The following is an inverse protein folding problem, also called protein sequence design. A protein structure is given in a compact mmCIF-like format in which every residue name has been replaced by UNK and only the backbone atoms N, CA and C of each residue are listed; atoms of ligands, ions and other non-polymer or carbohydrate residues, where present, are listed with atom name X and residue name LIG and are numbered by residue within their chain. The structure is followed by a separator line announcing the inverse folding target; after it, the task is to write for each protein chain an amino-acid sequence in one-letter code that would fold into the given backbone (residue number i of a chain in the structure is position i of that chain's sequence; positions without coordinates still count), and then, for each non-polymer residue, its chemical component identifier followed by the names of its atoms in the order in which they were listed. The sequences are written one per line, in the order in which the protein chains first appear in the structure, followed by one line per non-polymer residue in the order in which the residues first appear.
data_IF_011979587831
#
_entry.id   IF_011979587831
#
_cell.length_a   1.000
_cell.length_b   1.000
_cell.length_c   1.000
_cell.angle_alpha   90.00
_cell.angle_beta   90.00
_cell.angle_gamma   90.00
#
_symmetry.space_group_name_H-M   'P 1'
#
loop_
_entity.id
_entity.type
_entity.pdbx_description
1 polymer ?
#
# COMPACT_ATOMS: atom_id res chain seq x y z
N UNK A 1 -24.54 -13.01 18.96
CA UNK A 1 -25.14 -13.57 17.86
C UNK A 1 -25.22 -14.12 16.83
N UNK A 2 -26.09 -14.94 16.56
CA UNK A 2 -25.62 -15.98 15.12
C UNK A 2 -26.55 -15.94 13.80
N UNK A 3 -26.15 -14.97 12.81
CA UNK A 3 -26.66 -14.57 12.25
C UNK A 3 -27.19 -16.09 10.62
N UNK A 4 -28.55 -15.88 10.42
CA UNK A 4 -28.38 -17.26 9.56
C UNK A 4 -28.72 -17.22 7.94
N UNK A 5 -27.82 -16.51 7.70
CA UNK A 5 -27.53 -16.16 6.37
C UNK A 5 -27.32 -17.19 5.11
N UNK A 6 -28.00 -17.11 4.00
CA UNK A 6 -28.45 -18.29 3.35
C UNK A 6 -26.82 -19.30 2.78
N UNK A 7 -27.29 -20.10 2.05
CA UNK A 7 -25.95 -21.13 2.35
C UNK A 7 -24.73 -21.08 3.08
N UNK A 8 -24.91 -20.62 4.32
CA UNK A 8 -24.53 -21.28 5.51
C UNK A 8 -23.83 -22.74 5.52
N UNK A 9 -23.03 -23.38 6.58
CA UNK A 9 -22.26 -22.50 7.80
C UNK A 9 -21.42 -21.00 7.32
N UNK A 10 -21.51 -20.23 7.77
CA UNK A 10 -20.44 -19.04 7.91
C UNK A 10 -19.60 -19.21 8.66
N UNK A 11 -18.25 -19.12 8.84
CA UNK A 11 -16.91 -18.90 9.63
C UNK A 11 -16.31 -17.99 10.10
N UNK A 12 -16.38 -17.50 11.08
CA UNK A 12 -15.68 -15.98 10.85
C UNK A 12 -13.90 -16.42 11.04
N UNK A 13 -13.60 -15.63 9.99
CA UNK A 13 -12.36 -15.77 9.79
C UNK A 13 -11.20 -14.32 10.72
N UNK A 14 -12.12 -13.24 10.40
CA UNK A 14 -11.39 -12.32 11.29
C UNK A 14 -12.26 -11.32 11.68
N UNK A 15 -11.89 -11.28 13.14
CA UNK A 15 -12.11 -9.91 13.77
C UNK A 15 -11.41 -8.65 14.59
N UNK A 16 -11.03 -7.44 14.02
CA UNK A 16 -10.52 -6.41 14.27
C UNK A 16 -11.22 -5.02 14.68
N UNK A 17 -10.00 -4.29 14.22
CA UNK A 17 -10.10 -2.48 14.15
C UNK A 17 -9.98 -2.27 12.98
N UNK A 18 -10.22 -1.45 11.57
CA UNK A 18 -9.97 -0.70 10.86
C UNK A 18 -10.47 1.08 11.07
N UNK A 19 -9.16 2.04 11.04
CA UNK A 19 -9.70 3.31 11.03
C UNK A 19 -10.61 3.75 12.35
N UNK A 20 -10.50 2.74 13.31
CA UNK A 20 -11.96 3.31 14.54
C UNK A 20 -13.08 1.70 14.00
N UNK A 21 -12.94 2.07 13.52
CA UNK A 21 -14.43 0.59 12.85
C UNK A 21 -14.17 -0.81 13.46
N UNK A 22 -15.09 -1.15 14.01
CA UNK A 22 -15.17 -2.57 14.23
C UNK A 22 -15.62 -3.52 12.80
N UNK A 23 -14.30 -4.31 12.19
CA UNK A 23 -14.53 -5.04 10.97
C UNK A 23 -14.53 -6.26 11.61
N UNK A 24 -15.61 -7.20 11.22
CA UNK A 24 -15.86 -8.63 10.97
C UNK A 24 -15.88 -9.23 9.98
N UNK A 25 -15.40 -10.36 9.40
CA UNK A 25 -14.98 -11.27 8.38
C UNK A 25 -15.26 -12.05 8.34
N UNK A 26 -16.69 -13.04 7.50
CA UNK A 26 -16.41 -14.56 7.81
C UNK A 26 -16.80 -15.11 6.16
N UNK A 27 -16.55 -16.33 6.08
CA UNK A 27 -16.34 -17.02 4.92
C UNK A 27 -17.39 -18.30 5.16
N UNK A 28 -18.11 -19.02 3.86
CA UNK A 28 -18.65 -19.97 3.23
C UNK A 28 -18.31 -21.01 2.82
N UNK A 29 -18.52 -22.63 2.94
CA UNK A 29 -18.49 -23.36 2.48
C UNK A 29 -18.17 -23.36 0.39
N UNK A 30 -18.96 -22.33 0.15
CA UNK A 30 -19.24 -21.85 -1.35
C UNK A 30 -17.99 -20.84 -1.75
N UNK A 31 -17.27 -20.74 -0.57
CA UNK A 31 -15.73 -19.38 -0.56
C UNK A 31 -16.63 -17.93 -1.09
N UNK A 32 -17.44 -17.81 -0.86
CA UNK A 32 -17.83 -16.20 -0.23
C UNK A 32 -17.36 -15.38 0.67
N UNK A 33 -17.02 -14.41 1.00
CA UNK A 33 -16.35 -14.05 1.71
C UNK A 33 -17.76 -12.83 2.51
N UNK A 34 -18.05 -12.64 3.57
CA UNK A 34 -18.92 -11.24 4.03
C UNK A 34 -17.93 -10.80 4.79
N UNK A 35 -17.87 -9.52 4.49
CA UNK A 35 -17.32 -8.33 5.21
C UNK A 35 -18.73 -7.54 5.91
N UNK A 36 -18.42 -7.39 7.33
CA UNK A 36 -19.19 -6.07 7.94
C UNK A 36 -18.31 -5.20 8.26
N UNK A 37 -18.63 -4.18 8.71
CA UNK A 37 -18.26 -3.14 8.58
C UNK A 37 -19.29 -2.23 9.92
N UNK A 38 -19.16 -2.12 11.46
CA UNK A 38 -19.78 -2.39 12.64
C UNK A 38 -19.62 -0.37 12.76
N UNK A 39 -21.01 0.23 12.46
CA UNK A 39 -21.54 1.30 13.21
C UNK A 39 -21.86 1.45 14.65
N UNK A 40 -21.25 1.70 15.74
CA UNK A 40 -21.60 1.49 17.03
C UNK A 40 -21.47 3.01 17.54
N UNK A 41 -22.57 3.10 18.56
CA UNK A 41 -23.37 4.42 19.29
C UNK A 41 -23.17 3.87 20.57
N UNK A 42 -22.63 4.20 21.96
CA UNK A 42 -22.56 3.95 23.26
C UNK A 42 -22.15 2.50 23.45
N UNK A 43 -21.36 2.03 22.81
CA UNK A 43 -21.05 0.00 22.61
C UNK A 43 -22.29 -0.50 21.91
N UNK A 44 -23.31 -0.44 21.79
CA UNK A 44 -24.10 -0.86 21.52
C UNK A 44 -23.99 -0.26 19.34
N UNK A 45 -24.52 -1.80 18.49
CA UNK A 45 -24.02 -1.47 17.38
C UNK A 45 -25.97 -1.06 16.49
N UNK A 46 -25.26 -0.22 15.82
CA UNK A 46 -26.58 0.20 15.60
C UNK A 46 -26.97 -0.08 13.75
N UNK A 47 -25.72 -0.15 13.14
CA UNK A 47 -25.72 -0.85 11.62
C UNK A 47 -24.60 -1.50 10.74
N UNK A 48 -24.32 -1.64 10.04
CA UNK A 48 -23.63 -2.36 9.63
C UNK A 48 -23.44 -1.95 8.08
N UNK A 49 -22.33 -1.36 7.54
CA UNK A 49 -22.10 -1.40 5.73
C UNK A 49 -21.81 -3.30 6.06
N UNK A 50 -22.28 -3.43 4.97
CA UNK A 50 -21.86 -5.35 4.35
C UNK A 50 -21.58 -5.54 3.21
N UNK A 51 -20.76 -6.10 2.88
CA UNK A 51 -20.28 -6.57 0.97
C UNK A 51 -19.93 -7.86 1.02
N UNK A 52 -20.11 -8.22 0.08
CA UNK A 52 -20.11 -9.55 0.02
C UNK A 52 -19.28 -9.89 -1.27
N UNK A 53 -18.08 -10.21 -1.39
CA UNK A 53 -17.20 -11.33 -2.43
C UNK A 53 -17.25 -12.52 -2.45
N UNK A 54 -17.16 -12.87 -3.82
CA UNK A 54 -16.44 -13.88 -4.49
C UNK A 54 -15.34 -14.14 -5.43
N UNK A 55 -14.67 -15.40 -4.85
CA UNK A 55 -12.92 -14.91 -5.13
C UNK A 55 -12.68 -16.33 -6.10
N UNK A 56 -11.97 -15.90 -6.59
CA UNK A 56 -11.63 -17.09 -8.20
C UNK A 56 -9.60 -16.56 -7.97
N UNK A 57 -9.28 -18.49 -8.25
CA UNK A 57 -8.01 -18.22 -8.41
C UNK A 57 -8.04 -18.42 -10.05
N UNK A 58 -7.55 -17.26 -10.86
CA UNK A 58 -7.57 -17.05 -12.07
C UNK A 58 -6.18 -17.28 -12.93
N UNK A 59 -6.11 -18.37 -14.05
CA UNK A 59 -5.04 -18.95 -15.28
C UNK A 59 -5.04 -18.33 -15.66
N UNK A 60 -4.65 -17.31 -16.40
CA UNK A 60 -4.07 -16.15 -17.97
C UNK A 60 -3.90 -15.13 -17.49
N UNK A 61 -4.17 -14.56 -18.31
CA UNK A 61 -4.02 -12.47 -18.58
C UNK A 61 -5.22 -12.07 -17.76
N UNK A 62 -5.25 -11.66 -16.44
CA UNK A 62 -6.39 -11.18 -16.04
C UNK A 62 -6.65 -9.44 -16.47
N UNK A 63 -5.15 -9.41 -16.26
CA UNK A 63 -4.83 -7.51 -16.64
C UNK A 63 -5.96 -6.94 -17.54
N UNK A 64 -5.80 -7.72 -18.89
CA UNK A 64 -6.49 -7.28 -19.80
C UNK A 64 -8.45 -7.30 -19.83
N UNK A 65 -8.48 -8.72 -19.27
CA UNK A 65 -10.29 -8.64 -18.48
C UNK A 65 -10.75 -8.04 -17.60
N UNK A 66 -9.87 -7.31 -16.77
CA UNK A 66 -10.07 -6.40 -15.89
C UNK A 66 -11.07 -5.23 -16.57
N UNK A 67 -10.27 -4.79 -17.33
CA UNK A 67 -10.80 -3.54 -18.36
C UNK A 67 -12.11 -3.80 -19.11
N UNK A 68 -12.30 -4.89 -19.19
CA UNK A 68 -13.60 -5.49 -20.11
C UNK A 68 -14.87 -5.49 -19.00
N UNK A 69 -14.42 -5.41 -18.04
CA UNK A 69 -16.00 -5.96 -16.73
C UNK A 69 -16.88 -5.01 -16.56
N UNK A 70 -18.13 -4.92 -16.62
CA UNK A 70 -19.36 -3.90 -16.48
C UNK A 70 -19.22 -3.72 -15.53
N UNK A 71 -18.41 -4.51 -14.24
CA UNK A 71 -18.11 -4.13 -12.48
C UNK A 71 -17.03 -4.25 -11.97
N UNK A 72 -17.30 -3.64 -10.85
CA UNK A 72 -16.28 -2.92 -10.17
C UNK A 72 -15.69 -4.59 -9.57
N UNK A 73 -14.26 -4.97 -10.27
CA UNK A 73 -13.13 -6.15 -9.65
C UNK A 73 -12.33 -5.65 -9.38
N UNK A 74 -11.33 -6.92 -8.12
CA UNK A 74 -10.09 -6.28 -8.05
C UNK A 74 -9.53 -7.12 -7.91
N UNK A 75 -8.26 -7.45 -8.83
CA UNK A 75 -7.33 -8.41 -8.81
C UNK A 75 -6.09 -7.96 -7.66
N UNK A 76 -5.60 -9.33 -7.40
CA UNK A 76 -4.69 -9.36 -6.44
C UNK A 76 -3.87 -10.47 -7.09
N UNK A 77 -1.95 -10.13 -6.65
CA UNK A 77 -1.05 -10.28 -7.95
C UNK A 77 -0.05 -10.94 -6.95
N UNK A 78 0.04 -11.87 -5.91
CA UNK A 78 0.66 -12.64 -5.38
C UNK A 78 1.84 -13.49 -5.80
N UNK A 79 3.05 -12.63 -5.59
CA UNK A 79 4.59 -13.19 -6.13
C UNK A 79 5.35 -13.70 -5.24
N UNK A 80 5.00 -15.67 -5.51
CA UNK A 80 5.90 -16.28 -4.80
C UNK A 80 7.25 -16.79 -5.48
N UNK A 81 8.28 -16.92 -4.63
CA UNK A 81 9.52 -17.25 -5.43
C UNK A 81 9.75 -18.23 -6.69
N UNK A 82 8.82 -18.82 -7.38
CA UNK A 82 9.10 -19.30 -8.21
C UNK A 82 7.27 -19.43 -9.68
N UNK A 83 6.59 -18.51 -8.91
CA UNK A 83 5.13 -18.65 -9.89
C UNK A 83 4.35 -17.34 -9.29
N UNK A 84 3.52 -16.38 -10.00
CA UNK A 84 2.73 -15.91 -9.42
C UNK A 84 1.18 -15.85 -9.57
N UNK A 85 0.84 -15.80 -8.41
CA UNK A 85 -0.59 -16.74 -8.11
C UNK A 85 -1.96 -15.44 -8.48
N UNK A 86 -2.48 -15.49 -9.45
CA UNK A 86 -3.53 -14.53 -9.43
C UNK A 86 -4.75 -14.54 -8.96
N UNK A 87 -5.75 -13.47 -8.68
CA UNK A 87 -6.82 -14.05 -8.11
C UNK A 87 -7.64 -12.93 -8.46
N UNK A 88 -8.84 -13.07 -8.58
CA UNK A 88 -10.11 -12.09 -9.11
C UNK A 88 -10.99 -12.41 -8.40
N UNK A 89 -11.94 -11.31 -7.63
CA UNK A 89 -12.32 -10.88 -6.65
C UNK A 89 -13.34 -9.98 -7.70
N UNK A 90 -14.59 -10.27 -6.91
CA UNK A 90 -15.76 -9.45 -7.88
C UNK A 90 -16.85 -9.44 -6.24
N UNK A 91 -17.43 -8.04 -6.43
CA UNK A 91 -18.15 -7.41 -5.31
C UNK A 91 -19.72 -7.39 -5.37
N UNK A 92 -20.45 -7.39 -4.35
CA UNK A 92 -21.90 -7.13 -4.11
C UNK A 92 -21.93 -5.74 -4.49
N UNK A 93 -21.08 -4.67 -4.47
CA UNK A 93 -20.90 -3.35 -3.59
C UNK A 93 -21.46 -3.54 -2.29
N UNK A 94 -21.61 -2.45 -1.59
CA UNK A 94 -21.60 -2.51 -0.35
C UNK A 94 -22.99 -2.09 -0.12
N UNK A 95 -23.50 -2.26 0.88
CA UNK A 95 -24.94 -2.01 1.49
C UNK A 95 -25.18 -1.61 2.61
N UNK A 96 -25.15 -0.56 3.66
CA UNK A 96 -25.60 -0.07 4.77
C UNK A 96 -27.04 -0.84 5.15
N UNK A 97 -26.79 -1.69 6.41
CA UNK A 97 -28.12 -2.31 6.89
C UNK A 97 -28.05 -1.75 8.16
N UNK A 98 -29.66 -1.88 9.22
CA UNK A 98 -29.69 -1.99 10.51
C UNK A 98 -29.51 -3.28 11.08
N UNK A 99 -28.78 -3.24 12.07
CA UNK A 99 -28.37 -4.65 12.89
C UNK A 99 -29.02 -5.13 13.38
N UNK A 100 -30.44 -5.50 12.81
CA UNK A 100 -31.43 -6.24 13.12
C UNK A 100 -31.38 -7.74 12.72
N UNK A 101 -31.38 -9.22 13.16
CA UNK A 101 -31.02 -10.38 12.48
C UNK A 101 -31.94 -10.30 10.88
N UNK A 102 -33.36 -10.46 11.14
CA UNK A 102 -33.83 -10.49 10.03
C UNK A 102 -33.63 -10.10 8.63
N UNK A 103 -33.25 -8.37 9.16
CA UNK A 103 -32.95 -7.07 7.95
C UNK A 103 -31.56 -7.66 7.45
N UNK A 104 -30.72 -7.77 8.13
CA UNK A 104 -29.33 -8.39 8.29
C UNK A 104 -29.09 -9.21 7.14
N UNK A 105 -30.34 -10.49 7.95
CA UNK A 105 -29.71 -11.51 6.65
C UNK A 105 -30.50 -11.33 5.07
N UNK A 106 -31.64 -10.34 5.67
CA UNK A 106 -32.19 -10.70 4.27
C UNK A 106 -31.37 -9.51 3.45
N UNK A 107 -30.90 -8.72 3.34
CA UNK A 107 -29.70 -7.51 2.89
C UNK A 107 -28.55 -8.43 2.42
N UNK A 108 -27.96 -9.35 3.52
CA UNK A 108 -26.97 -10.21 3.19
C UNK A 108 -26.77 -11.26 1.79
N UNK A 109 -28.54 -12.21 1.77
CA UNK A 109 -29.14 -13.10 1.04
C UNK A 109 -29.33 -12.29 -0.56
N UNK A 110 -29.68 -11.22 -0.68
CA UNK A 110 -29.99 -10.16 -1.92
C UNK A 110 -28.76 -10.08 -2.75
N UNK A 111 -28.02 -9.55 -1.54
CA UNK A 111 -26.51 -8.84 -2.88
C UNK A 111 -25.49 -10.50 -2.62
N UNK A 112 -25.72 -11.53 -1.86
CA UNK A 112 -25.40 -12.94 -2.61
C UNK A 112 -25.69 -13.29 -3.60
N UNK A 113 -27.04 -12.98 -3.71
CA UNK A 113 -28.07 -13.71 -4.73
C UNK A 113 -27.55 -13.04 -6.02
N UNK A 114 -27.45 -11.74 -6.30
CA UNK A 114 -26.94 -10.77 -7.22
C UNK A 114 -25.51 -11.41 -7.67
N UNK A 115 -24.33 -11.60 -6.86
CA UNK A 115 -23.13 -11.63 -6.62
C UNK A 115 -23.28 -12.91 -7.32
N UNK A 116 -23.71 -14.12 -6.77
CA UNK A 116 -23.62 -15.64 -7.56
C UNK A 116 -24.45 -15.70 -9.20
N UNK A 117 -24.89 -14.90 -9.14
CA UNK A 117 -25.86 -14.31 -10.68
C UNK A 117 -24.86 -13.66 -11.69
N UNK A 118 -24.40 -12.83 -10.97
CA UNK A 118 -23.36 -12.34 -12.19
C UNK A 118 -21.69 -12.69 -12.07
N UNK A 119 -21.55 -13.53 -11.06
CA UNK A 119 -20.25 -14.18 -10.78
C UNK A 119 -20.33 -15.30 -12.08
N UNK A 120 -21.34 -15.97 -12.50
CA UNK A 120 -21.80 -17.66 -13.49
C UNK A 120 -21.31 -16.37 -14.63
N UNK A 121 -21.96 -15.72 -15.15
CA UNK A 121 -22.08 -14.88 -16.31
C UNK A 121 -20.78 -14.24 -16.54
N UNK A 122 -19.64 -13.31 -15.62
CA UNK A 122 -18.53 -13.38 -15.89
C UNK A 122 -17.16 -14.36 -16.00
N UNK A 123 -17.44 -15.59 -15.35
CA UNK A 123 -16.63 -16.65 -15.48
C UNK A 123 -17.17 -17.31 -16.94
N UNK A 124 -18.19 -17.67 -17.08
CA UNK A 124 -18.27 -17.89 -18.89
C UNK A 124 -17.61 -16.85 -20.08
N UNK A 125 -17.69 -15.65 -19.46
CA UNK A 125 -17.49 -14.79 -20.61
C UNK A 125 -15.89 -14.81 -20.30
N UNK A 126 -15.05 -14.99 -19.13
CA UNK A 126 -13.58 -14.90 -18.88
C UNK A 126 -13.04 -16.48 -19.78
N UNK A 127 -13.64 -17.29 -20.22
CA UNK A 127 -13.56 -18.06 -21.65
C UNK A 127 -13.34 -17.72 -22.79
N UNK A 128 -13.71 -16.69 -23.46
CA UNK A 128 -13.64 -15.65 -24.64
C UNK A 128 -12.35 -15.15 -24.23
N UNK A 129 -11.54 -14.69 -23.54
CA UNK A 129 -10.48 -14.20 -23.23
C UNK A 129 -9.01 -14.86 -23.00
N UNK A 130 -9.33 -16.45 -23.18
CA UNK A 130 -8.41 -17.59 -22.58
C UNK A 130 -8.05 -17.64 -20.94
N UNK A 131 -9.15 -17.03 -19.92
CA UNK A 131 -8.70 -17.28 -18.93
C UNK A 131 -9.52 -17.86 -18.44
N UNK A 132 -9.27 -18.32 -17.28
CA UNK A 132 -9.71 -19.83 -16.36
C UNK A 132 -10.11 -18.99 -15.32
N UNK A 133 -11.29 -19.18 -14.55
CA UNK A 133 -11.50 -18.73 -13.26
C UNK A 133 -12.33 -19.93 -12.26
N UNK A 134 -11.29 -20.20 -11.82
CA UNK A 134 -11.31 -21.32 -10.72
C UNK A 134 -12.05 -20.89 -9.36
N UNK A 135 -13.15 -21.36 -8.83
CA UNK A 135 -13.33 -20.86 -7.62
C UNK A 135 -12.70 -21.03 -6.54
N UNK A 136 -11.95 -20.16 -5.36
CA UNK A 136 -11.09 -20.29 -4.73
C UNK A 136 -11.72 -21.55 -3.74
N UNK A 137 -12.86 -22.16 -3.54
CA UNK A 137 -12.86 -23.26 -2.87
C UNK A 137 -12.47 -24.48 -3.67
N UNK A 138 -12.51 -24.67 -4.90
CA UNK A 138 -12.45 -26.04 -5.61
C UNK A 138 -10.87 -25.55 -5.98
N UNK A 139 -9.94 -24.32 -5.29
CA UNK A 139 -8.43 -24.51 -6.10
C UNK A 139 -7.54 -25.31 -4.62
N UNK A 140 -6.57 -25.87 -5.17
CA UNK A 140 -5.98 -26.13 -4.38
C UNK A 140 -5.56 -25.64 -3.36
N UNK A 141 -5.29 -26.50 -2.00
CA UNK A 141 -5.14 -25.96 -0.53
C UNK A 141 -4.62 -25.32 -0.47
N UNK A 142 -2.87 -25.25 -0.99
CA UNK A 142 -1.97 -24.37 -1.22
C UNK A 142 -2.12 -22.78 -1.61
N UNK A 143 -3.09 -22.67 -2.83
CA UNK A 143 -3.61 -21.67 -3.50
C UNK A 143 -4.40 -21.18 -2.13
N UNK A 144 -5.61 -21.64 -2.18
CA UNK A 144 -6.73 -21.12 -0.86
C UNK A 144 -6.32 -20.46 0.54
N UNK A 145 -5.08 -21.43 0.91
CA UNK A 145 -4.06 -20.69 2.22
C UNK A 145 -3.19 -19.36 1.65
N UNK A 146 -2.58 -19.36 0.03
CA UNK A 146 -2.30 -18.65 -0.22
C UNK A 146 -2.88 -17.10 0.06
N UNK A 147 -3.67 -17.18 -0.68
CA UNK A 147 -4.64 -16.20 -0.56
C UNK A 147 -5.27 -15.39 1.09
N UNK A 148 -5.42 -16.52 1.64
CA UNK A 148 -6.32 -16.35 3.12
C UNK A 148 -5.04 -15.85 4.20
N UNK A 149 -3.98 -15.89 4.08
CA UNK A 149 -2.72 -15.85 4.60
C UNK A 149 -1.88 -14.25 3.97
N UNK A 150 -2.89 -13.28 3.38
CA UNK A 150 -2.69 -11.96 2.79
C UNK A 150 -2.67 -11.23 3.85
N UNK A 151 -1.41 -10.81 4.59
CA UNK A 151 -1.44 -9.60 5.72
C UNK A 151 -2.93 -8.63 5.36
N UNK A 152 -2.63 -8.01 4.18
CA UNK A 152 -3.91 -6.80 3.18
C UNK A 152 -5.19 -7.22 3.26
N UNK A 153 -5.37 -7.98 3.62
CA UNK A 153 -6.75 -9.25 2.75
C UNK A 153 -7.80 -8.24 3.03
N UNK A 154 -7.78 -8.23 4.73
CA UNK A 154 -8.88 -7.30 5.33
C UNK A 154 -9.03 -5.70 4.87
N UNK A 155 -7.81 -4.87 4.81
CA UNK A 155 -8.25 -3.67 4.44
C UNK A 155 -7.91 -3.58 2.46
N UNK A 156 -8.27 -4.80 2.34
CA UNK A 156 -8.29 -4.89 0.88
C UNK A 156 -10.14 -5.33 0.31
N UNK A 157 -10.51 -5.55 1.74
CA UNK A 157 -12.25 -6.22 1.49
C UNK A 157 -12.67 -5.73 2.44
N UNK A 158 -12.49 -4.11 2.93
CA UNK A 158 -13.06 -3.51 3.55
C UNK A 158 -13.88 -3.14 3.03
N UNK A 159 -15.21 -2.45 3.16
CA UNK A 159 -16.28 -1.74 2.36
C UNK A 159 -15.31 -0.35 1.53
N UNK A 160 -15.19 0.25 0.67
CA UNK A 160 -14.92 1.78 0.51
C UNK A 160 -16.15 2.73 1.03
N UNK A 161 -17.22 2.21 1.38
CA UNK A 161 -18.35 3.14 2.54
C UNK A 161 -17.81 3.23 3.43
N UNK A 162 -17.62 3.65 4.35
CA UNK A 162 -17.93 3.64 6.35
C UNK A 162 -19.01 3.95 6.57
N UNK A 163 -19.55 3.36 7.76
CA UNK A 163 -21.05 3.69 8.17
C UNK A 163 -20.65 5.28 9.18
N UNK A 164 -22.18 6.11 9.43
CA UNK A 164 -22.01 7.18 9.51
C UNK A 164 -21.04 8.26 9.32
N UNK A 165 -20.14 8.11 7.63
CA UNK A 165 -19.82 9.75 7.29
C UNK A 165 -20.77 10.45 6.43
N UNK A 166 -21.68 10.06 6.81
CA UNK A 166 -23.14 10.97 5.38
C UNK A 166 -24.04 12.11 5.77
N UNK A 167 -24.62 12.04 7.34
CA UNK A 167 -25.36 12.86 8.14
C UNK A 167 -24.87 13.91 8.44
N UNK A 168 -23.32 15.05 7.89
CA UNK A 168 -23.45 16.51 7.73
C UNK A 168 -22.26 16.82 6.47
N UNK A 169 -22.45 16.36 5.34
CA UNK A 169 -21.82 17.07 4.17
C UNK A 169 -23.36 16.98 3.14
N UNK A 170 -24.17 18.11 3.52
CA UNK A 170 -25.59 18.91 3.00
C UNK A 170 -24.64 19.80 2.11
N UNK A 171 -24.27 20.02 1.01
CA UNK A 171 -23.69 21.03 0.54
C UNK A 171 -22.51 20.49 -0.09
N UNK A 172 -21.95 19.36 -0.50
CA UNK A 172 -20.60 19.52 -1.48
C UNK A 172 -20.95 18.85 -2.53
N UNK A 173 -21.45 19.33 -3.14
CA UNK A 173 -21.52 18.57 -4.85
C UNK A 173 -20.53 18.11 -5.61
N UNK A 174 -20.48 16.79 -6.14
CA UNK A 174 -19.41 16.17 -6.89
C UNK A 174 -18.13 16.18 -6.43
N UNK A 175 -17.65 14.87 -5.89
CA UNK A 175 -16.49 14.22 -6.05
C UNK A 175 -15.21 14.98 -5.06
N UNK A 176 -14.44 13.57 -4.30
CA UNK A 176 -12.96 14.15 -3.20
C UNK A 176 -12.76 15.04 -2.52
N UNK A 177 -13.42 14.50 -1.11
CA UNK A 177 -12.82 14.36 -0.20
C UNK A 177 -12.82 13.11 0.91
N UNK A 178 -11.82 12.26 -0.43
CA UNK A 178 -10.73 11.23 0.22
C UNK A 178 -9.75 12.02 0.52
N UNK A 179 -9.47 12.42 1.88
CA UNK A 179 -8.25 12.83 3.20
C UNK A 179 -7.60 14.59 2.40
N UNK A 180 -8.03 15.49 2.49
CA UNK A 180 -7.22 16.38 2.86
C UNK A 180 -6.01 16.22 3.33
N UNK A 181 -4.31 16.37 2.71
CA UNK A 181 -3.30 16.01 3.21
C UNK A 181 -2.05 15.90 2.46
N UNK A 182 -2.55 15.16 1.58
CA UNK A 182 -0.86 14.55 1.13
C UNK A 182 -1.14 14.98 -0.86
N UNK A 183 -1.83 14.95 -1.27
CA UNK A 183 -2.09 15.44 -2.57
C UNK A 183 -2.43 14.22 -3.88
N UNK A 184 -1.89 14.56 -4.76
CA UNK A 184 -2.24 13.55 -6.53
C UNK A 184 -1.54 13.39 -7.27
N UNK A 185 -1.03 11.86 -7.93
CA UNK A 185 0.10 11.99 -8.85
C UNK A 185 -1.22 11.40 -10.27
N UNK A 186 -0.98 12.18 -11.27
CA UNK A 186 -1.51 11.69 -12.09
C UNK A 186 -0.70 10.59 -13.02
N UNK A 187 -1.03 9.22 -13.45
CA UNK A 187 -0.69 8.15 -13.97
C UNK A 187 -0.50 8.20 -15.32
N UNK A 188 -1.39 8.99 -16.24
CA UNK A 188 -1.43 9.05 -17.29
C UNK A 188 -3.16 8.20 -17.40
N UNK A 189 -3.05 7.66 -18.89
CA UNK A 189 -4.66 7.59 -19.34
C UNK A 189 -4.93 6.28 -19.57
N UNK A 190 -6.44 5.41 -19.40
CA UNK A 190 -6.68 4.52 -19.36
C UNK A 190 -6.48 3.98 -21.16
N UNK A 191 -6.84 2.89 -21.61
CA UNK A 191 -7.08 2.56 -23.27
C UNK A 191 -8.77 3.36 -23.65
N UNK A 192 -9.44 4.05 -22.55
CA UNK A 192 -10.71 4.57 -22.79
C UNK A 192 -10.00 6.09 -22.94
N UNK A 193 -9.37 6.52 -22.98
CA UNK A 193 -8.84 7.96 -22.43
C UNK A 193 -9.45 8.63 -21.09
N UNK A 194 -9.19 8.07 -20.23
CA UNK A 194 -9.91 8.72 -19.02
C UNK A 194 -8.84 8.92 -18.36
N UNK A 195 -8.56 9.91 -17.35
CA UNK A 195 -7.07 10.23 -16.75
C UNK A 195 -7.17 9.18 -15.83
N UNK A 196 -6.12 8.62 -15.62
CA UNK A 196 -5.69 8.17 -13.80
C UNK A 196 -5.23 9.16 -13.03
N UNK A 197 -5.88 9.39 -12.08
CA UNK A 197 -5.63 10.05 -10.70
C UNK A 197 -5.01 9.46 -9.79
N UNK A 198 -4.22 9.10 -9.14
CA UNK A 198 -3.94 8.45 -7.78
C UNK A 198 -3.64 9.10 -6.27
N UNK A 199 -3.78 8.57 -5.16
CA UNK A 199 -3.74 9.72 -4.40
C UNK A 199 -2.32 9.10 -4.04
N UNK A 200 -1.18 10.25 -3.63
CA UNK A 200 0.30 10.34 -3.08
C UNK A 200 0.61 9.30 -1.90
N UNK A 201 -0.94 8.92 -0.77
CA UNK A 201 -0.72 8.08 0.51
C UNK A 201 -0.93 6.92 -0.09
N UNK A 202 -1.30 5.99 -1.25
CA UNK A 202 -1.46 4.83 -1.47
C UNK A 202 0.06 4.83 -2.22
N UNK A 203 1.02 5.82 -2.46
CA UNK A 203 2.67 5.28 -2.64
C UNK A 203 3.45 5.46 -2.01
N UNK A 204 3.00 5.46 -0.27
CA UNK A 204 4.45 5.61 0.00
C UNK A 204 5.18 4.54 0.72
N UNK A 205 4.73 3.04 -0.10
CA UNK A 205 5.75 1.86 -0.14
C UNK A 205 5.57 1.45 -1.58
N UNK A 206 6.32 1.89 -2.87
CA UNK A 206 6.15 1.98 -3.91
C UNK A 206 7.18 0.78 -4.48
N UNK A 207 7.36 -0.14 -5.22
CA UNK A 207 8.05 -1.14 -5.68
C UNK A 207 7.43 -0.70 -7.50
N UNK A 208 8.67 -0.20 -7.85
CA UNK A 208 8.55 0.04 -9.71
C UNK A 208 9.15 -1.41 -10.04
N UNK A 209 8.85 -2.62 -10.98
CA UNK A 209 9.38 -3.32 -11.48
C UNK A 209 8.51 -3.43 -12.82
N UNK A 210 9.47 -3.91 -13.75
CA UNK A 210 9.39 -4.78 -15.22
C UNK A 210 9.82 -3.62 -15.96
N UNK A 211 9.60 -3.68 -17.45
CA UNK A 211 9.97 -3.14 -18.13
C UNK A 211 11.57 -2.58 -18.76
N UNK A 212 12.09 -1.41 -19.21
CA UNK A 212 13.19 -1.07 -19.26
C UNK A 212 13.71 -0.33 -18.30
N UNK A 213 14.92 0.13 -18.32
CA UNK A 213 15.26 1.21 -17.20
C UNK A 213 15.11 2.43 -16.86
N UNK A 214 14.90 2.54 -18.54
CA UNK A 214 14.20 3.90 -18.96
C UNK A 214 12.76 4.36 -18.62
N UNK A 215 11.97 3.23 -18.42
CA UNK A 215 10.58 3.76 -18.43
C UNK A 215 10.23 3.47 -16.84
N UNK A 216 11.11 2.74 -16.15
CA UNK A 216 11.01 2.50 -14.47
C UNK A 216 11.05 3.75 -14.12
N UNK A 217 12.44 4.60 -14.56
CA UNK A 217 12.78 6.10 -14.43
C UNK A 217 11.62 6.77 -14.50
N UNK A 218 11.09 7.18 -15.72
CA UNK A 218 9.67 7.56 -16.07
C UNK A 218 8.52 7.54 -15.30
N UNK A 219 7.98 6.38 -14.49
CA UNK A 219 7.55 6.33 -13.67
C UNK A 219 7.79 6.78 -12.42
N UNK A 220 9.16 7.15 -11.80
CA UNK A 220 9.37 7.55 -10.67
C UNK A 220 9.57 9.09 -10.89
N UNK A 221 10.13 9.63 -12.25
CA UNK A 221 9.97 10.84 -12.43
C UNK A 221 8.15 11.51 -12.26
N UNK A 222 7.09 10.95 -12.62
CA UNK A 222 5.89 10.98 -12.85
C UNK A 222 5.56 11.14 -11.00
N UNK A 223 6.01 10.49 -10.14
CA UNK A 223 5.68 10.39 -8.62
C UNK A 223 5.98 11.37 -7.92
N UNK A 224 6.88 11.71 -8.79
CA UNK A 224 8.00 12.53 -7.52
C UNK A 224 7.58 14.31 -8.33
N UNK A 225 7.25 14.28 -9.52
CA UNK A 225 6.53 15.38 -10.52
C UNK A 225 5.01 15.88 -9.61
N UNK A 226 4.31 14.60 -9.55
CA UNK A 226 3.06 15.11 -8.50
C UNK A 226 3.13 15.12 -7.24
N UNK A 227 4.39 14.43 -6.32
CA UNK A 227 4.58 14.92 -5.05
C UNK A 227 4.54 16.47 -5.14
N UNK A 228 5.96 16.99 -5.97
CA UNK A 228 6.39 18.17 -5.99
C UNK A 228 5.04 19.27 -6.31
N UNK A 229 3.88 18.90 -6.94
CA UNK A 229 2.93 19.47 -8.06
C UNK A 229 2.03 19.78 -6.25
N UNK A 230 1.86 18.76 -5.74
CA UNK A 230 1.32 18.18 -4.15
C UNK A 230 1.99 19.23 -3.05
N UNK A 231 3.02 19.99 -2.97
CA UNK A 231 3.81 20.41 -1.98
C UNK A 231 4.59 19.89 -1.37
N UNK A 232 4.90 18.34 -1.75
CA UNK A 232 5.40 17.27 -0.97
C UNK A 232 6.63 17.37 -1.63
N UNK A 233 7.78 17.86 -0.57
CA UNK A 233 9.41 17.62 -1.17
C UNK A 233 10.06 16.12 -1.20
N UNK A 234 10.01 15.92 -2.58
CA UNK A 234 10.72 14.91 -2.85
C UNK A 234 12.42 14.58 -3.02
N UNK A 235 12.94 13.42 -1.97
CA UNK A 235 14.17 13.46 -1.83
C UNK A 235 14.67 11.75 -3.07
N UNK A 236 15.40 12.28 -4.02
CA UNK A 236 16.01 11.25 -4.90
C UNK A 236 17.46 10.97 -5.06
N UNK A 237 17.96 9.65 -4.95
CA UNK A 237 18.92 9.11 -5.00
C UNK A 237 19.12 8.88 -6.24
N UNK A 238 19.95 9.60 -6.73
CA UNK A 238 19.85 9.27 -8.67
C UNK A 238 21.14 9.24 -8.80
N UNK A 239 21.82 8.06 -9.28
CA UNK A 239 23.30 7.52 -9.74
C UNK A 239 23.79 8.03 -10.81
N UNK A 240 22.62 8.13 -11.84
CA UNK A 240 22.90 8.63 -13.31
C UNK A 240 22.42 10.01 -13.94
N UNK A 241 21.86 10.53 -12.95
CA UNK A 241 21.63 12.18 -12.96
C UNK A 241 20.48 12.37 -13.86
N UNK A 242 19.67 11.40 -13.78
CA UNK A 242 18.46 11.15 -14.48
C UNK A 242 16.86 12.07 -14.65
N UNK A 243 17.13 12.75 -13.30
CA UNK A 243 16.16 13.96 -12.44
C UNK A 243 16.72 15.08 -12.36
N UNK A 244 17.81 15.12 -12.67
CA UNK A 244 18.39 17.15 -13.23
C UNK A 244 17.65 17.79 -14.27
N UNK A 245 16.60 17.05 -14.88
CA UNK A 245 15.45 18.14 -15.50
C UNK A 245 14.70 18.39 -15.20
N UNK A 246 14.32 18.06 -13.91
CA UNK A 246 13.09 18.24 -13.29
C UNK A 246 12.75 19.96 -12.49
N UNK A 247 14.38 21.03 -12.85
CA UNK A 247 14.34 22.09 -12.51
C UNK A 247 13.85 23.13 -13.82
N UNK A 248 13.55 22.55 -14.99
CA UNK A 248 13.09 23.27 -15.94
C UNK A 248 11.49 22.61 -16.39
N UNK A 249 10.99 23.40 -17.09
CA UNK A 249 9.99 23.50 -17.59
C UNK A 249 9.92 22.19 -18.51
N UNK A 250 9.52 21.28 -18.85
CA UNK A 250 8.93 20.01 -19.81
C UNK A 250 9.00 21.30 -20.79
N UNK A 251 10.00 20.62 -22.55
CA UNK A 251 9.93 21.10 -23.53
C UNK A 251 8.90 20.51 -25.01
N UNK A 252 8.02 20.19 -24.42
CA UNK A 252 7.26 19.26 -25.09
C UNK A 252 5.65 19.50 -24.42
N UNK A 253 5.89 21.21 -23.87
CA UNK A 253 4.70 21.28 -23.36
C UNK A 253 3.53 21.34 -23.92
N UNK A 254 3.83 21.56 -25.65
CA UNK A 254 2.15 21.08 -26.58
C UNK A 254 1.52 19.80 -26.52
N UNK A 255 2.33 18.25 -26.06
CA UNK A 255 2.00 17.28 -26.01
C UNK A 255 1.45 16.53 -24.68
N UNK A 256 1.64 17.22 -23.43
CA UNK A 256 0.77 17.11 -22.64
C UNK A 256 -0.82 17.49 -22.48
N UNK A 257 -1.48 18.37 -23.80
CA UNK A 257 -2.68 18.74 -23.88
C UNK A 257 -3.74 17.40 -24.36
N UNK A 258 -2.42 16.40 -25.08
CA UNK A 258 -2.87 15.16 -25.78
C UNK A 258 -3.08 14.13 -24.99
N UNK A 259 -2.49 14.29 -23.72
CA UNK A 259 -2.30 13.53 -22.51
C UNK A 259 -3.66 14.63 -21.44
N UNK A 260 -4.34 15.29 -21.75
CA UNK A 260 -5.64 16.07 -20.58
C UNK A 260 -4.82 16.46 -19.97
N UNK A 261 -3.65 16.94 -19.77
CA UNK A 261 -2.93 17.43 -18.72
C UNK A 261 -3.16 18.95 -19.04
N UNK A 262 -4.33 19.84 -18.43
CA UNK A 262 -4.22 21.22 -17.96
C UNK A 262 -3.37 22.17 -17.26
N UNK A 263 -1.66 21.93 -17.25
CA UNK A 263 -0.81 22.23 -16.69
C UNK A 263 -0.24 23.01 -17.35
N UNK A 264 0.13 24.46 -17.01
CA UNK A 264 1.02 25.13 -17.40
C UNK A 264 2.97 24.42 -16.94
N UNK A 265 3.84 23.78 -18.11
CA UNK A 265 5.10 23.15 -16.48
C UNK A 265 5.75 24.33 -16.51
N UNK A 266 5.97 23.68 -15.59
CA UNK A 266 6.96 24.64 -14.44
C UNK A 266 8.62 23.57 -14.04
N UNK A 267 9.07 24.64 -13.82
CA UNK A 267 10.25 23.62 -13.58
C UNK A 267 10.19 23.60 -12.28
N UNK A 268 10.79 22.61 -11.30
CA UNK A 268 10.72 22.69 -9.67
C UNK A 268 12.41 23.59 -8.96
N UNK A 269 12.05 24.10 -7.83
CA UNK A 269 13.30 24.11 -7.11
C UNK A 269 14.24 22.71 -6.19
N UNK A 270 15.54 23.00 -7.15
CA UNK A 270 15.88 21.45 -6.81
C UNK A 270 17.28 22.27 -6.21
N UNK A 271 17.68 20.89 -5.25
CA UNK A 271 18.90 21.20 -4.59
C UNK A 271 20.09 19.80 -4.67
N UNK A 272 20.77 20.05 -5.52
CA UNK A 272 21.76 18.78 -5.67
C UNK A 272 22.75 18.90 -4.82
N UNK A 273 22.44 17.38 -4.43
CA UNK A 273 23.54 17.56 -2.90
C UNK A 273 24.56 16.22 -3.79
N UNK A 274 25.72 16.68 -3.29
CA UNK A 274 27.05 15.13 -3.94
C UNK A 274 27.26 14.73 -2.73
N UNK A 275 27.84 13.13 -2.63
CA UNK A 275 27.90 12.33 -2.09
C UNK A 275 28.97 13.11 -0.58
N UNK A 276 29.75 13.92 -0.78
CA UNK A 276 30.66 14.83 0.55
C UNK A 276 29.60 15.69 1.25
N UNK A 277 28.54 16.28 0.36
CA UNK A 277 27.08 17.11 1.26
C UNK A 277 26.64 16.60 2.20
N UNK A 278 26.27 15.29 1.99
CA UNK A 278 25.19 14.63 2.39
C UNK A 278 26.02 13.62 4.28
N UNK A 279 26.14 14.72 5.50
CA UNK A 279 26.29 14.19 6.38
C UNK A 279 25.26 13.67 7.44
N UNK A 280 25.91 12.52 8.43
CA UNK A 280 24.80 11.91 9.63
C UNK A 280 25.27 12.65 10.33
N UNK A 281 23.78 12.84 11.19
CA UNK A 281 24.35 14.02 11.95
C UNK A 281 24.59 12.22 13.40
N UNK A 282 26.05 12.38 14.29
CA UNK A 282 26.06 10.90 14.80
C UNK A 282 25.44 11.30 16.11
N UNK A 283 24.76 12.21 16.68
CA UNK A 283 23.54 12.54 17.90
C UNK A 283 22.23 12.13 17.28
N UNK A 284 21.79 11.57 15.83
CA UNK A 284 20.53 11.28 15.93
C UNK A 284 20.45 9.89 15.39
N UNK A 285 21.78 8.99 15.20
CA UNK A 285 22.23 7.62 14.94
C UNK A 285 22.38 7.03 16.25
N UNK A 286 21.16 5.21 16.27
CA UNK A 286 21.44 4.72 17.45
C UNK A 286 22.87 4.27 17.67
N UNK A 287 23.55 4.11 18.60
CA UNK A 287 24.76 3.91 18.70
C UNK A 287 25.18 2.62 18.02
N UNK A 288 23.97 1.47 18.47
CA UNK A 288 23.79 0.17 17.16
C UNK A 288 23.80 0.32 15.78
N UNK A 289 23.35 1.36 14.95
CA UNK A 289 22.85 1.75 13.76
C UNK A 289 24.66 1.99 13.37
N UNK A 290 25.09 2.68 13.98
CA UNK A 290 26.40 3.17 13.86
C UNK A 290 27.24 2.39 13.54
N UNK A 291 27.42 0.94 14.42
CA UNK A 291 28.38 0.54 14.90
C UNK A 291 28.02 -0.52 13.32
N UNK A 292 26.82 -0.92 13.11
CA UNK A 292 26.24 -1.62 11.90
C UNK A 292 26.71 -1.35 10.84
N UNK A 293 26.87 0.40 10.67
CA UNK A 293 27.35 0.95 9.59
C UNK A 293 28.66 0.88 8.97
N UNK A 294 29.84 0.65 10.38
CA UNK A 294 30.91 0.77 10.28
C UNK A 294 31.48 -0.96 9.97
N UNK A 295 30.46 -1.94 9.91
CA UNK A 295 30.52 -2.86 9.93
C UNK A 295 31.14 -3.82 11.29
N UNK A 296 31.42 -3.24 12.23
CA UNK A 296 32.03 -3.45 13.22
C UNK A 296 30.89 -4.82 14.04
N UNK A 297 31.56 -5.67 14.42
CA UNK A 297 30.42 -6.90 15.04
C UNK A 297 30.64 -6.36 16.41
N UNK A 298 29.77 -7.44 17.15
CA UNK A 298 30.08 -7.73 18.90
C UNK A 298 31.35 -8.03 19.69
N UNK A 299 31.75 -7.35 20.05
CA UNK A 299 33.15 -6.97 20.81
C UNK A 299 33.74 -6.10 21.65
N UNK A 300 35.30 -5.68 22.42
CA UNK A 300 35.08 -4.90 22.86
C UNK A 300 35.47 -3.55 22.74
N UNK A 301 35.42 -3.38 21.00
CA UNK A 301 36.03 -2.43 20.19
C UNK A 301 34.60 -1.40 20.36
N UNK A 302 33.56 -2.49 20.23
CA UNK A 302 32.18 -2.25 20.31
C UNK A 302 31.80 -1.40 21.96
N UNK A 303 32.26 -2.00 23.05
CA UNK A 303 31.85 -1.36 24.48
C UNK A 303 32.93 0.18 24.27
N UNK A 304 34.24 0.20 24.06
CA UNK A 304 34.80 1.41 23.86
C UNK A 304 34.06 2.49 22.92
N UNK A 305 33.45 2.30 21.74
CA UNK A 305 32.98 3.29 20.89
C UNK A 305 31.53 3.95 21.43
N UNK A 306 30.59 3.08 21.64
CA UNK A 306 29.06 3.20 22.72
C UNK A 306 29.75 3.99 23.94
N UNK A 307 30.60 3.73 24.67
CA UNK A 307 31.43 4.66 25.82
C UNK A 307 31.36 5.96 25.66
N UNK A 308 32.66 6.39 24.60
CA UNK A 308 32.70 7.31 23.78
C UNK A 308 31.03 8.28 23.50
N UNK A 309 30.53 7.37 22.48
CA UNK A 309 29.33 8.47 22.34
C UNK A 309 28.49 8.58 23.03
N UNK A 310 28.39 8.36 24.08
CA UNK A 310 28.08 8.56 25.44
C UNK A 310 28.53 9.71 26.12
N UNK A 311 29.66 9.18 26.49
CA UNK A 311 30.32 10.51 26.98
C UNK A 311 30.84 11.60 26.89
N UNK A 312 30.92 11.62 25.13
CA UNK A 312 31.80 12.34 24.53
C UNK A 312 30.59 13.26 23.76
N UNK A 313 30.06 12.56 23.03
CA UNK A 313 29.06 13.25 22.05
C UNK A 313 29.58 13.77 20.82
N UNK A 314 30.46 13.33 20.26
CA UNK A 314 31.15 13.71 19.31
C UNK A 314 30.62 14.03 18.45
N UNK A 315 30.56 15.38 17.34
CA UNK A 315 30.06 16.44 16.53
C UNK A 315 30.36 15.78 15.11
N UNK A 316 31.40 14.94 14.94
CA UNK A 316 31.75 14.23 13.83
C UNK A 316 32.89 13.13 14.24
N UNK A 317 33.02 12.06 12.88
CA UNK A 317 33.51 10.78 13.12
C UNK A 317 34.85 11.21 13.56
N UNK A 318 35.69 12.15 12.77
CA UNK A 318 36.84 13.12 13.08
C UNK A 318 36.85 12.81 14.87
N UNK A 319 36.15 13.61 15.33
CA UNK A 319 36.24 13.86 16.80
C UNK A 319 35.69 12.31 17.84
N UNK A 320 35.54 11.33 16.71
CA UNK A 320 35.12 10.38 17.63
C UNK A 320 36.47 9.25 17.18
N UNK A 321 36.81 9.40 16.40
CA UNK A 321 38.70 8.48 15.66
C UNK A 321 39.49 9.47 16.76
N UNK A 322 39.49 10.58 17.39
CA UNK A 322 40.31 11.44 18.18
C UNK A 322 40.39 10.97 19.99
N UNK A 323 38.84 10.59 19.80
CA UNK A 323 38.79 10.37 21.19
C UNK A 323 38.83 8.90 21.41
N UNK A 324 39.23 8.16 20.54
CA UNK A 324 38.88 6.71 20.15
C UNK A 324 41.02 6.77 20.69
N UNK A 325 41.78 7.08 19.77
CA UNK A 325 42.80 7.08 19.80
C UNK A 325 43.39 7.86 21.23
N UNK A 326 43.31 8.80 22.11
CA UNK A 326 43.36 9.11 23.69
C UNK A 326 43.13 7.92 24.41
N UNK A 327 42.49 6.83 23.83
CA UNK A 327 41.93 5.78 24.86
C UNK A 327 43.14 4.64 24.72
N UNK A 328 43.23 4.37 23.88
CA UNK A 328 44.76 3.40 23.49
C UNK A 328 45.94 3.98 23.96
N UNK A 329 46.03 5.30 23.85
CA UNK A 329 47.12 5.88 24.38
C UNK A 329 47.55 5.79 25.89
N UNK A 330 46.48 5.66 26.80
CA UNK A 330 46.70 5.66 28.01
C UNK A 330 46.74 4.02 28.46
N UNK A 331 45.95 3.17 27.61
CA UNK A 331 46.44 1.74 28.17
C UNK A 331 47.38 1.39 27.64
N UNK A 332 48.55 1.83 26.86
CA UNK A 332 49.99 1.37 26.35
C UNK A 332 51.12 2.62 27.33
N UNK A 333 50.09 3.44 27.54
CA UNK A 333 50.96 4.34 28.72
C UNK A 333 51.14 3.10 30.19
N UNK A 334 49.99 2.67 30.73
CA UNK A 334 50.04 1.97 31.56
C UNK A 334 50.84 0.66 31.66
N UNK A 335 50.99 -0.21 30.64
CA UNK A 335 51.93 -1.00 30.37
C UNK A 335 53.78 -0.46 30.52
N UNK A 336 53.71 0.59 29.81
CA UNK A 336 55.24 1.08 29.67
C UNK A 336 55.66 1.59 31.76
N UNK A 337 54.88 1.97 32.08
CA UNK A 337 54.87 2.15 33.61
C UNK A 337 54.90 1.15 34.23
N UNK A 338 55.01 -0.15 34.33
CA UNK A 338 54.41 -1.65 34.84
C UNK A 338 56.32 -1.97 35.02
N UNK A 339 57.69 -1.60 34.46
CA UNK A 339 58.94 -1.87 34.67
C UNK A 339 59.90 -1.09 35.25
#
# INVERSE_FOLDING_TARGET
MEFRVRKGPWDKIFSGNLEGFEVEMYSNTEGLILVSVLEKENEEIQGSVIEIFKVFHAEGSVEDFLETLPKEATAIFKHEPKETIKFLLLSSSPSYVKYEENVFCDEADKLMEKLITSSSTIKEFSKAYDLQLIEIEKSPERIRSSFFSHPLIVPLLSPKEMPGINNNRETRSSSQEIVSGKGSVMLGLTKGGTMINEPLNLMMKTTIFGSTPKDRKHVIHLIAEGALMSSTPAVLFDWDKSFLGLNRPNPEAKLLKDYKVDLEPIGFPIKHFTRDQVHVDLNLITVKGLLELIGLKEGEEQQIISKLIKDKKPNSMEELIAAAKKIELRDEAKITNKY
#
